data_IF_069533466626
#
_entry.id   IF_069533466626
#
_cell.length_a   1.000
_cell.length_b   1.000
_cell.length_c   1.000
_cell.angle_alpha   90.00
_cell.angle_beta   90.00
_cell.angle_gamma   90.00
#
_symmetry.space_group_name_H-M   'P 1'
#
loop_
_entity.id
_entity.type
_entity.pdbx_description
1 polymer ?
#
# COMPACT_ATOMS: atom_id res chain seq x y z
N UNK A 1 -13.82 -9.17 -0.35
CA UNK A 1 -12.62 -8.57 -0.97
C UNK A 1 -11.82 -9.28 -1.73
N UNK A 2 -11.67 -9.30 -2.90
CA UNK A 2 -10.12 -10.28 -3.32
C UNK A 2 -9.03 -9.03 -3.73
N UNK A 3 -7.76 -9.93 -3.69
CA UNK A 3 -6.28 -8.99 -4.08
C UNK A 3 -6.11 -8.29 -5.38
N UNK A 4 -7.06 -8.90 -6.29
CA UNK A 4 -6.99 -7.66 -7.38
C UNK A 4 -7.87 -6.92 -7.09
N UNK A 5 -9.26 -6.31 -6.87
CA UNK A 5 -9.99 -5.47 -6.06
C UNK A 5 -9.37 -4.75 -5.17
N UNK A 6 -8.59 -4.96 -4.06
CA UNK A 6 -7.70 -4.22 -3.52
C UNK A 6 -6.21 -3.79 -4.29
N UNK A 7 -5.97 -4.45 -4.99
CA UNK A 7 -4.70 -3.64 -6.12
C UNK A 7 -5.52 -2.40 -6.77
N UNK A 8 -6.47 -2.49 -7.39
CA UNK A 8 -7.00 -1.69 -7.85
C UNK A 8 -7.49 0.07 -7.00
N UNK A 9 -8.00 -0.31 -5.99
CA UNK A 9 -8.56 0.07 -5.07
C UNK A 9 -7.35 1.41 -4.80
N UNK A 10 -6.52 0.99 -4.49
CA UNK A 10 -4.82 1.19 -3.77
C UNK A 10 -4.52 1.89 -4.94
N UNK A 11 -4.10 1.67 -5.92
CA UNK A 11 -3.59 2.30 -7.17
C UNK A 11 -4.74 3.65 -7.39
N UNK A 12 -6.31 3.76 -7.24
CA UNK A 12 -6.93 4.17 -7.58
C UNK A 12 -6.57 5.90 -6.87
N UNK A 13 -6.45 5.42 -5.35
CA UNK A 13 -6.73 6.04 -4.37
C UNK A 13 -5.00 6.97 -4.50
N UNK A 14 -4.18 6.16 -4.52
CA UNK A 14 -2.46 7.11 -4.27
C UNK A 14 -2.98 7.74 -6.06
N UNK A 15 -3.28 7.31 -7.06
CA UNK A 15 -3.09 7.97 -8.24
C UNK A 15 -3.82 9.73 -8.33
N UNK A 16 -5.46 9.27 -7.86
CA UNK A 16 -6.09 10.59 -7.19
C UNK A 16 -5.60 11.63 -6.20
N UNK A 17 -4.78 11.28 -5.35
CA UNK A 17 -4.04 12.15 -4.19
C UNK A 17 -3.06 12.45 -4.27
N UNK A 18 -1.94 11.86 -5.09
CA UNK A 18 -0.71 12.33 -5.22
C UNK A 18 -0.28 12.22 -6.60
N UNK A 19 0.58 13.33 -7.10
CA UNK A 19 1.71 12.84 -8.42
C UNK A 19 2.25 12.47 -8.31
N UNK A 20 2.09 11.20 -9.22
CA UNK A 20 2.84 10.18 -9.51
C UNK A 20 3.53 9.48 -11.13
N UNK A 21 4.62 9.31 -11.50
CA UNK A 21 4.99 8.47 -12.45
C UNK A 21 4.43 6.88 -12.91
N UNK A 22 4.66 6.40 -11.42
CA UNK A 22 3.87 4.87 -11.57
C UNK A 22 3.22 4.32 -9.65
N UNK A 23 2.51 3.49 -10.25
CA UNK A 23 2.23 2.96 -9.01
C UNK A 23 2.35 1.37 -9.19
N UNK A 24 2.87 1.00 -8.29
CA UNK A 24 2.72 -0.51 -8.31
C UNK A 24 2.43 -1.25 -7.07
N UNK A 25 1.68 -2.07 -6.94
CA UNK A 25 1.19 -2.93 -5.55
C UNK A 25 1.68 -4.72 -5.74
N UNK A 26 2.13 -5.55 -5.35
CA UNK A 26 2.63 -6.84 -5.39
C UNK A 26 1.57 -7.43 -4.19
N UNK A 27 0.88 -8.23 -4.26
CA UNK A 27 0.69 -9.25 -3.50
C UNK A 27 1.95 -10.02 -2.49
N UNK A 28 2.08 -9.75 -1.35
CA UNK A 28 2.94 -10.56 -0.82
C UNK A 28 2.85 -11.27 0.57
N UNK A 29 0.99 -11.50 0.40
CA UNK A 29 0.52 -12.57 1.19
C UNK A 29 0.97 -13.96 1.54
N UNK A 30 1.48 -14.78 0.34
CA UNK A 30 1.86 -16.00 0.29
C UNK A 30 3.10 -15.89 1.71
N UNK A 31 4.22 -14.70 1.67
CA UNK A 31 4.96 -14.32 2.45
C UNK A 31 4.87 -14.99 4.40
N UNK A 32 3.52 -14.65 4.19
CA UNK A 32 3.23 -14.38 5.70
C UNK A 32 2.10 -15.65 5.86
N UNK A 33 1.77 -16.81 5.30
CA UNK A 33 0.85 -17.72 5.15
C UNK A 33 0.96 -18.92 6.82
N UNK A 34 2.17 -18.83 6.77
CA UNK A 34 2.93 -19.79 7.78
C UNK A 34 2.38 -18.68 9.01
N UNK A 35 2.93 -17.49 8.79
CA UNK A 35 2.89 -16.78 10.32
C UNK A 35 2.17 -16.72 11.63
N UNK A 36 2.24 -17.46 12.59
CA UNK A 36 1.38 -17.04 13.78
C UNK A 36 0.13 -15.96 13.66
N UNK A 37 0.49 -14.82 13.35
CA UNK A 37 0.12 -13.76 13.86
C UNK A 37 -1.25 -13.39 12.00
N UNK A 38 -1.06 -14.67 11.21
CA UNK A 38 -1.50 -14.53 9.73
C UNK A 38 -3.25 -14.57 9.92
N UNK A 39 -3.83 -13.00 9.18
CA UNK A 39 -5.10 -13.27 9.63
C UNK A 39 -5.89 -13.63 8.19
N UNK A 40 -6.92 -14.66 8.37
CA UNK A 40 -7.61 -14.66 7.14
C UNK A 40 -8.08 -13.61 6.57
N UNK A 41 -8.03 -13.21 5.12
CA UNK A 41 -9.00 -12.24 4.54
C UNK A 41 -8.37 -11.18 4.33
N UNK A 42 -7.05 -11.03 4.96
CA UNK A 42 -5.75 -9.74 5.35
C UNK A 42 -4.96 -10.29 4.54
N UNK A 43 -3.87 -9.17 3.84
CA UNK A 43 -3.27 -9.50 2.67
C UNK A 43 -2.27 -8.28 3.16
N UNK A 44 -1.46 -8.92 2.47
CA UNK A 44 0.45 -7.91 3.12
C UNK A 44 0.74 -7.79 1.53
N UNK A 45 1.08 -6.29 1.28
CA UNK A 45 1.40 -6.37 0.23
C UNK A 45 2.32 -5.22 0.37
N UNK A 46 3.06 -4.53 -1.15
CA UNK A 46 4.69 -4.02 -1.24
C UNK A 46 4.15 -2.95 -2.49
N UNK A 47 4.33 -1.50 -2.11
CA UNK A 47 3.86 0.07 -2.42
C UNK A 47 4.71 0.56 -2.95
N UNK A 48 5.15 0.33 -4.49
CA UNK A 48 6.05 0.87 -5.10
C UNK A 48 5.94 1.96 -5.71
N UNK A 49 6.12 3.54 -5.67
CA UNK A 49 5.48 4.49 -5.98
C UNK A 49 7.35 5.22 -6.35
N UNK A 50 6.73 5.80 -7.99
CA UNK A 50 7.83 6.74 -8.26
C UNK A 50 7.00 8.22 -8.39
N UNK A 51 7.64 8.82 -7.79
CA UNK A 51 6.56 10.08 -7.55
C UNK A 51 7.91 11.26 -6.81
N UNK A 52 7.93 12.59 -7.63
CA UNK A 52 9.12 13.48 -7.34
C UNK A 52 8.13 14.13 -5.73
N UNK A 53 7.32 14.62 -5.88
CA UNK A 53 6.28 15.20 -4.54
C UNK A 53 6.96 14.42 -3.79
N UNK A 54 6.82 13.06 -3.47
CA UNK A 54 7.09 12.29 -2.33
C UNK A 54 8.35 11.91 -1.93
N UNK A 55 9.40 12.02 -2.84
CA UNK A 55 10.52 11.65 -3.00
C UNK A 55 11.46 12.94 -1.82
N UNK A 56 10.87 14.52 -2.88
CA UNK A 56 11.15 15.49 -1.77
C UNK A 56 10.92 15.88 -0.35
N UNK A 57 9.99 14.98 0.21
CA UNK A 57 9.53 14.74 1.69
C UNK A 57 10.15 13.78 2.47
N UNK A 58 10.44 14.23 3.77
CA UNK A 58 11.13 12.88 4.26
C UNK A 58 10.45 11.65 4.28
N UNK A 59 11.33 10.37 5.03
CA UNK A 59 10.22 9.33 4.70
C UNK A 59 9.02 9.02 5.37
N UNK A 60 8.77 10.05 7.11
CA UNK A 60 7.83 9.92 7.83
C UNK A 60 6.60 10.68 7.16
N UNK A 61 7.01 11.75 7.02
CA UNK A 61 5.92 12.43 6.07
C UNK A 61 5.32 11.74 4.88
N UNK A 62 5.72 11.30 4.10
CA UNK A 62 5.46 10.30 2.93
C UNK A 62 4.46 9.22 3.75
N UNK A 63 5.31 8.55 4.39
CA UNK A 63 4.25 7.04 4.96
C UNK A 63 3.32 7.78 5.94
N UNK A 64 3.07 8.55 6.61
CA UNK A 64 1.68 9.20 6.92
C UNK A 64 0.75 9.65 6.40
N UNK A 65 1.39 10.15 4.94
CA UNK A 65 0.21 10.98 3.68
C UNK A 65 -0.19 9.27 3.36
N UNK A 66 0.89 8.39 3.05
CA UNK A 66 0.00 7.14 2.09
C UNK A 66 -1.00 6.38 3.15
N UNK A 67 -0.66 6.42 4.41
CA UNK A 67 -1.35 6.18 5.49
C UNK A 67 -2.63 6.33 5.70
N UNK A 68 -3.18 7.61 5.63
CA UNK A 68 -4.02 8.37 5.30
C UNK A 68 -4.94 8.33 4.45
N UNK A 69 -4.50 8.16 3.25
CA UNK A 69 -5.51 8.17 2.19
C UNK A 69 -5.38 6.68 2.13
N UNK A 70 -5.02 5.87 2.45
CA UNK A 70 -5.21 3.98 2.57
C UNK A 70 -6.24 3.56 3.92
N UNK A 71 -6.18 4.79 5.04
CA UNK A 71 -6.73 4.68 6.57
C UNK A 71 -7.60 3.78 6.41
N UNK A 72 -8.89 3.35 5.06
CA UNK A 72 -10.18 2.40 5.43
C UNK A 72 -9.39 1.26 5.22
N UNK A 73 -8.34 1.08 3.86
CA UNK A 73 -7.89 0.05 3.48
C UNK A 73 -6.73 -0.64 4.40
N UNK A 74 -6.28 0.25 5.45
CA UNK A 74 -5.52 -0.43 6.16
C UNK A 74 -6.19 -1.21 7.36
N UNK A 75 -7.54 -0.65 7.88
CA UNK A 75 -8.30 -1.06 8.57
C UNK A 75 -8.79 -2.21 8.37
N UNK A 76 -9.38 -2.58 7.48
CA UNK A 76 -10.56 -3.62 6.96
C UNK A 76 -9.58 -4.75 6.21
N UNK A 77 -8.59 -4.57 5.12
CA UNK A 77 -7.94 -5.56 4.37
C UNK A 77 -6.58 -5.65 4.48
N UNK A 78 -5.46 -5.17 4.84
CA UNK A 78 -4.55 -4.75 4.45
C UNK A 78 -4.16 -5.33 6.22
N UNK A 79 -3.16 -6.25 6.48
CA UNK A 79 -2.65 -6.70 7.80
C UNK A 79 -0.96 -5.56 7.97
N UNK A 80 -0.04 -5.99 6.92
CA UNK A 80 0.92 -5.32 5.95
C UNK A 80 1.09 -4.11 4.93
N UNK A 81 1.71 -3.35 5.38
CA UNK A 81 2.72 -2.67 3.89
C UNK A 81 3.43 -1.95 3.81
N UNK A 82 4.30 -2.62 2.93
CA UNK A 82 5.60 -2.41 2.78
C UNK A 82 5.88 -1.09 1.41
N UNK A 83 6.30 -0.12 1.60
CA UNK A 83 6.39 1.35 1.36
C UNK A 83 7.79 1.47 0.60
N UNK A 84 7.79 1.58 -0.84
CA UNK A 84 9.13 2.01 -1.16
C UNK A 84 8.68 3.22 -2.33
N UNK A 85 9.15 4.48 -2.17
CA UNK A 85 9.28 5.58 -3.33
C UNK A 85 10.49 6.12 -3.57
N UNK A 86 10.51 5.70 -5.45
CA UNK A 86 11.57 6.35 -5.47
C UNK A 86 11.39 7.81 -6.66
#
# INVERSE_FOLDING_TARGET
MDINQLIEIVKRKINQNISCDTVEVEDKTFLHRSHPSHQNGKFHIKLKIKSLYLKEKNKIESSKKIYKILDEELKKYIHSIQILID
#
